data_IF_396301310375
#
_entry.id   IF_396301310375
#
_cell.length_a   1.000
_cell.length_b   1.000
_cell.length_c   1.000
_cell.angle_alpha   90.00
_cell.angle_beta   90.00
_cell.angle_gamma   90.00
#
_symmetry.space_group_name_H-M   'P 1'
#
loop_
_entity.id
_entity.type
_entity.pdbx_description
1 polymer ?
#
# COMPACT_ATOMS: atom_id res chain seq x y z
N UNK A 1 86.88 12.80 43.69
CA UNK A 1 86.43 13.45 44.83
C UNK A 1 84.92 13.96 43.85
N UNK A 2 83.40 13.73 44.06
CA UNK A 2 82.83 12.71 44.59
C UNK A 2 81.67 12.12 43.93
N UNK A 3 81.27 10.98 43.91
CA UNK A 3 79.91 10.61 43.67
C UNK A 3 78.73 11.38 44.31
N UNK A 4 77.91 11.27 43.12
CA UNK A 4 76.42 11.24 43.70
C UNK A 4 75.72 10.66 42.81
N UNK A 5 75.27 9.29 43.11
CA UNK A 5 74.41 8.72 42.58
C UNK A 5 73.07 9.28 42.66
N UNK A 6 72.12 9.41 41.71
CA UNK A 6 70.74 9.98 41.53
C UNK A 6 69.89 8.43 41.69
N UNK A 7 69.18 7.96 42.08
CA UNK A 7 68.47 6.79 42.15
C UNK A 7 67.76 7.20 41.02
N UNK A 8 67.30 7.24 40.11
CA UNK A 8 66.14 7.60 39.86
C UNK A 8 64.49 6.46 39.38
N UNK A 9 63.85 6.13 40.38
CA UNK A 9 62.58 5.30 40.36
C UNK A 9 61.74 5.52 39.28
N UNK A 10 62.13 4.10 38.48
CA UNK A 10 60.91 4.23 37.42
C UNK A 10 59.90 4.42 37.87
N UNK A 11 58.94 5.14 37.14
CA UNK A 11 57.23 4.93 36.97
C UNK A 11 57.35 4.23 35.84
N UNK A 12 56.99 2.29 36.09
CA UNK A 12 56.80 1.90 34.94
C UNK A 12 55.12 1.85 34.50
N UNK A 13 55.04 2.43 33.78
CA UNK A 13 53.39 2.35 32.74
C UNK A 13 52.77 1.15 33.02
N UNK A 14 51.91 1.20 33.73
CA UNK A 14 50.34 0.04 33.97
C UNK A 14 49.73 0.49 32.63
N UNK A 15 49.93 0.22 31.38
CA UNK A 15 49.47 0.18 30.33
C UNK A 15 48.62 -0.97 30.76
N UNK A 16 47.10 -1.31 30.42
CA UNK A 16 46.33 -2.33 30.56
C UNK A 16 46.05 -2.95 29.21
N UNK A 17 47.26 -4.30 29.37
CA UNK A 17 47.35 -5.17 28.63
C UNK A 17 46.35 -5.91 28.43
N UNK A 18 45.08 -5.27 27.30
CA UNK A 18 44.46 -6.22 27.10
C UNK A 18 45.02 -7.25 26.03
N UNK A 19 44.32 -8.36 26.44
CA UNK A 19 44.72 -9.78 25.82
C UNK A 19 46.00 -10.68 25.84
N UNK A 20 45.99 -10.81 27.53
CA UNK A 20 46.99 -12.20 27.61
C UNK A 20 46.36 -13.63 27.49
N UNK A 21 46.77 -14.50 27.02
CA UNK A 21 46.25 -15.38 25.98
C UNK A 21 45.80 -16.11 27.13
N UNK A 22 46.29 -16.48 28.35
CA UNK A 22 45.83 -16.68 29.74
C UNK A 22 44.07 -16.53 29.93
N UNK A 23 43.68 -14.80 29.74
CA UNK A 23 42.29 -14.49 30.29
C UNK A 23 41.57 -15.34 28.85
N UNK A 24 41.74 -15.32 27.70
CA UNK A 24 40.96 -15.86 26.56
C UNK A 24 40.67 -17.59 26.87
N UNK A 25 42.05 -18.42 27.53
CA UNK A 25 41.98 -19.48 28.02
C UNK A 25 40.97 -19.85 29.29
N UNK A 26 41.12 -19.08 30.11
CA UNK A 26 40.19 -18.84 31.29
C UNK A 26 38.35 -18.73 30.53
N UNK A 27 38.16 -17.10 29.72
CA UNK A 27 36.86 -17.89 29.43
C UNK A 27 36.26 -19.32 28.67
N UNK A 28 36.99 -19.60 27.74
CA UNK A 28 36.69 -21.28 27.11
C UNK A 28 36.68 -22.10 28.08
N UNK A 29 37.19 -21.99 29.13
CA UNK A 29 37.27 -23.14 30.54
C UNK A 29 35.79 -22.86 30.95
N UNK A 30 35.64 -21.48 31.08
CA UNK A 30 34.64 -21.03 31.98
C UNK A 30 33.16 -21.54 31.07
N UNK A 31 32.96 -21.23 29.77
CA UNK A 31 32.30 -22.13 28.95
C UNK A 31 32.18 -23.50 28.51
N UNK A 32 32.82 -24.11 28.84
CA UNK A 32 33.06 -25.37 29.05
C UNK A 32 32.07 -26.15 29.94
N UNK A 33 32.54 -25.58 31.24
CA UNK A 33 32.13 -25.97 32.47
C UNK A 33 30.37 -25.65 32.87
N UNK A 34 30.35 -24.45 31.69
CA UNK A 34 28.76 -24.34 31.92
C UNK A 34 27.78 -24.25 30.94
N UNK A 35 28.33 -25.16 29.69
CA UNK A 35 27.77 -25.95 28.50
C UNK A 35 26.69 -26.20 29.02
N UNK A 36 25.85 -26.80 29.98
CA UNK A 36 24.78 -27.09 30.21
C UNK A 36 23.98 -26.44 30.43
N UNK A 37 24.31 -25.30 30.73
CA UNK A 37 23.10 -23.91 31.30
C UNK A 37 22.87 -23.83 29.65
N UNK A 38 24.24 -23.51 28.75
CA UNK A 38 24.01 -23.12 27.26
C UNK A 38 22.86 -23.96 26.90
N UNK A 39 22.83 -25.28 26.71
CA UNK A 39 22.51 -26.53 26.50
C UNK A 39 20.60 -26.53 26.44
N UNK A 40 20.71 -26.01 27.73
CA UNK A 40 19.19 -26.33 28.28
C UNK A 40 18.62 -24.77 28.13
N UNK A 41 19.00 -23.30 28.14
CA UNK A 41 18.81 -22.53 27.50
C UNK A 41 18.42 -22.16 26.19
N UNK A 42 19.35 -23.10 24.93
CA UNK A 42 18.77 -22.94 23.96
C UNK A 42 17.94 -24.43 23.35
N UNK A 43 17.95 -25.08 24.16
CA UNK A 43 16.21 -25.89 23.98
C UNK A 43 15.46 -25.46 24.70
N UNK A 44 15.02 -24.67 25.57
CA UNK A 44 14.50 -23.97 26.16
C UNK A 44 13.71 -23.24 25.07
N UNK A 45 14.23 -22.43 24.50
CA UNK A 45 13.94 -20.95 23.74
C UNK A 45 13.69 -22.10 22.10
N UNK A 46 14.50 -22.77 21.44
CA UNK A 46 13.60 -23.57 20.70
C UNK A 46 12.82 -24.25 20.57
N UNK A 47 12.10 -25.24 21.74
CA UNK A 47 11.00 -25.72 22.09
C UNK A 47 9.89 -25.08 21.80
N UNK A 48 10.03 -23.75 22.84
CA UNK A 48 9.08 -22.83 23.00
C UNK A 48 8.71 -22.14 21.30
N UNK A 49 10.25 -21.89 20.38
CA UNK A 49 9.68 -21.43 18.72
C UNK A 49 8.98 -22.31 18.25
N UNK A 50 9.47 -23.92 18.17
CA UNK A 50 8.83 -24.96 17.70
C UNK A 50 7.23 -24.89 17.89
N UNK A 51 6.94 -24.77 19.04
CA UNK A 51 5.17 -24.53 19.83
C UNK A 51 4.87 -23.41 19.18
N UNK A 52 5.33 -22.47 19.05
CA UNK A 52 4.93 -20.98 18.46
C UNK A 52 4.91 -21.25 17.26
N UNK A 53 5.36 -22.22 16.29
CA UNK A 53 5.44 -22.42 14.78
C UNK A 53 4.43 -23.08 14.67
N UNK A 54 3.85 -24.26 15.59
CA UNK A 54 2.19 -24.76 15.52
C UNK A 54 1.50 -24.20 15.69
N UNK A 55 1.43 -23.47 16.01
CA UNK A 55 0.11 -22.59 16.60
C UNK A 55 -0.02 -21.33 15.60
N UNK A 56 1.05 -21.02 15.19
CA UNK A 56 0.93 -19.70 13.98
C UNK A 56 0.12 -20.29 12.91
N UNK A 57 -0.81 -19.66 11.84
CA UNK A 57 -1.40 -20.33 10.49
C UNK A 57 -0.92 -20.08 9.65
N UNK A 58 -1.01 -21.03 8.48
CA UNK A 58 -0.34 -21.09 7.41
C UNK A 58 -1.26 -19.73 6.68
N UNK A 59 0.04 -18.51 5.77
CA UNK A 59 -0.29 -17.79 4.97
C UNK A 59 -0.33 -18.26 3.50
N UNK A 60 -1.45 -17.91 2.91
CA UNK A 60 -0.70 -17.30 1.30
C UNK A 60 -1.23 -16.13 0.64
N UNK A 61 -0.42 -16.31 -0.36
CA UNK A 61 -0.32 -14.82 -1.30
C UNK A 61 -0.91 -14.96 -2.43
N UNK A 62 -1.83 -14.88 -2.96
CA UNK A 62 -1.73 -14.42 -4.30
C UNK A 62 -1.73 -13.53 -5.27
N UNK A 63 -1.10 -13.08 -6.38
CA UNK A 63 -0.82 -11.86 -6.69
C UNK A 63 -1.65 -11.87 -8.15
N UNK A 64 -2.17 -10.30 -8.75
CA UNK A 64 -2.36 -10.31 -10.13
C UNK A 64 -1.84 -9.08 -10.64
N UNK A 65 -1.42 -9.35 -11.80
CA UNK A 65 -0.98 -8.10 -12.32
C UNK A 65 -1.79 -7.62 -13.48
N UNK A 66 -1.67 -5.94 -13.49
CA UNK A 66 -2.44 -5.44 -14.67
C UNK A 66 -1.64 -4.46 -15.05
N UNK A 67 -1.84 -3.92 -16.23
CA UNK A 67 -1.24 -2.67 -16.85
C UNK A 67 -1.84 -1.55 -16.87
N UNK A 68 -1.84 -0.24 -16.62
CA UNK A 68 -2.94 0.23 -16.95
C UNK A 68 -2.48 0.81 -18.74
N UNK A 69 -4.26 0.73 -19.19
CA UNK A 69 -3.76 1.14 -21.06
C UNK A 69 -3.70 2.54 -20.74
N UNK A 70 -2.32 3.30 -20.81
CA UNK A 70 -2.61 4.59 -20.70
C UNK A 70 -3.23 4.90 -22.37
N UNK A 71 -4.92 5.42 -22.36
CA UNK A 71 -5.36 5.83 -23.22
C UNK A 71 -3.96 6.82 -24.11
N UNK A 72 -4.05 5.94 -25.09
CA UNK A 72 -3.31 7.18 -26.47
C UNK A 72 -4.66 7.64 -26.85
N UNK A 73 -5.21 8.26 -26.51
CA UNK A 73 -6.59 9.13 -26.97
C UNK A 73 -6.46 9.78 -28.29
N UNK A 74 -6.42 8.85 -28.96
CA UNK A 74 -6.37 9.32 -30.96
C UNK A 74 -7.36 10.41 -30.98
N UNK A 75 -8.23 10.54 -30.21
CA UNK A 75 -8.74 11.42 -30.12
C UNK A 75 -8.15 13.37 -29.66
N UNK A 76 -7.13 13.12 -29.27
CA UNK A 76 -5.81 13.71 -29.21
C UNK A 76 -5.06 14.15 -30.33
N UNK A 77 -5.17 13.28 -31.27
CA UNK A 77 -4.40 13.43 -32.48
C UNK A 77 -4.61 14.40 -33.61
N UNK A 78 -5.43 15.07 -33.42
CA UNK A 78 -6.12 15.90 -34.52
C UNK A 78 -5.60 17.10 -33.77
N UNK A 79 -5.58 17.52 -32.19
CA UNK A 79 -5.34 18.50 -31.59
C UNK A 79 -3.61 18.78 -31.49
N UNK A 80 -3.29 17.65 -31.40
CA UNK A 80 -1.23 17.56 -31.74
C UNK A 80 -1.09 18.04 -33.29
N UNK A 81 -2.00 17.26 -34.36
CA UNK A 81 -1.48 17.89 -35.49
C UNK A 81 -2.02 19.34 -35.60
N UNK A 82 -2.85 19.94 -34.87
CA UNK A 82 -3.00 21.35 -35.03
C UNK A 82 -2.11 22.23 -33.94
N UNK A 83 -1.75 21.65 -32.83
CA UNK A 83 -0.64 22.20 -31.97
C UNK A 83 0.92 22.06 -32.89
N UNK A 84 1.01 21.40 -33.62
CA UNK A 84 2.44 21.15 -34.31
C UNK A 84 2.04 22.13 -35.51
N UNK A 85 1.42 22.85 -35.68
CA UNK A 85 0.82 23.90 -36.93
C UNK A 85 1.00 25.15 -36.17
N UNK A 86 0.72 25.39 -34.62
CA UNK A 86 0.74 26.65 -34.09
C UNK A 86 2.69 26.96 -33.77
N UNK A 87 3.34 25.77 -33.95
CA UNK A 87 5.07 26.19 -33.79
C UNK A 87 5.01 25.91 -32.39
N UNK A 88 6.09 26.00 -31.96
CA UNK A 88 6.80 25.42 -30.55
C UNK A 88 6.33 25.90 -29.58
N UNK A 89 5.16 26.35 -29.06
CA UNK A 89 3.81 26.64 -28.12
C UNK A 89 4.31 25.90 -26.65
N UNK A 90 4.90 26.19 -25.59
CA UNK A 90 4.73 25.42 -24.28
C UNK A 90 3.31 24.57 -24.27
N UNK A 91 2.12 24.93 -25.29
CA UNK A 91 1.21 24.30 -25.17
C UNK A 91 0.83 22.29 -25.51
N UNK A 92 2.26 22.43 -27.16
CA UNK A 92 2.48 21.61 -27.63
C UNK A 92 3.51 20.55 -26.57
N UNK A 93 4.43 20.92 -25.30
CA UNK A 93 5.19 19.84 -24.22
C UNK A 93 4.28 20.23 -22.72
N UNK A 94 2.85 20.34 -23.02
CA UNK A 94 1.73 20.09 -22.26
C UNK A 94 1.54 18.60 -22.56
N UNK A 95 2.39 18.01 -21.79
CA UNK A 95 2.08 16.28 -22.12
C UNK A 95 0.76 16.13 -20.70
N UNK A 96 -0.55 16.57 -21.12
CA UNK A 96 -1.08 16.83 -20.49
C UNK A 96 -2.09 15.74 -19.40
N UNK A 97 -1.27 15.12 -18.38
CA UNK A 97 -1.37 13.88 -17.31
C UNK A 97 -2.22 12.70 -17.56
N UNK A 98 -1.52 12.37 -18.81
CA UNK A 98 -2.07 11.01 -18.99
C UNK A 98 -0.85 9.76 -18.69
N UNK A 99 0.25 10.13 -18.48
CA UNK A 99 1.16 9.25 -17.17
C UNK A 99 1.43 9.40 -16.60
N UNK A 100 0.36 10.75 -15.57
CA UNK A 100 0.20 10.95 -13.91
C UNK A 100 -0.63 10.32 -13.81
N UNK A 101 -1.74 9.65 -14.67
CA UNK A 101 -2.98 8.87 -13.86
C UNK A 101 -2.49 7.52 -13.48
N UNK A 102 -1.67 6.91 -13.92
CA UNK A 102 -1.05 5.61 -13.99
C UNK A 102 -0.33 5.67 -12.52
N UNK A 103 -0.33 6.49 -12.35
CA UNK A 103 0.61 6.58 -10.57
C UNK A 103 -0.82 6.33 -9.82
N UNK A 104 -1.67 6.81 -9.81
CA UNK A 104 -2.85 7.21 -9.07
C UNK A 104 -3.34 5.67 -9.02
N UNK A 105 -3.27 4.74 -9.85
CA UNK A 105 -4.05 3.61 -9.54
C UNK A 105 -3.87 2.86 -8.01
N UNK A 106 -2.83 2.79 -7.05
CA UNK A 106 -2.46 2.12 -6.11
C UNK A 106 -3.29 3.34 -5.48
N UNK A 107 -3.39 4.33 -5.12
CA UNK A 107 -4.17 4.92 -4.45
C UNK A 107 -5.74 4.80 -4.52
N UNK A 108 -6.17 4.91 -5.85
CA UNK A 108 -7.69 4.57 -6.22
C UNK A 108 -7.73 2.75 -5.26
N UNK A 109 -7.08 2.15 -5.44
CA UNK A 109 -7.08 0.50 -4.98
C UNK A 109 -7.82 0.63 -3.44
N UNK A 110 -6.51 1.89 -2.98
CA UNK A 110 -6.53 1.91 -1.36
C UNK A 110 -7.82 2.34 -1.17
N UNK A 111 -8.58 3.48 -1.95
CA UNK A 111 -9.67 4.08 -1.70
C UNK A 111 -10.51 3.60 -0.33
N UNK A 112 -11.30 4.01 0.14
CA UNK A 112 -12.64 3.94 1.12
C UNK A 112 -13.45 2.80 0.01
N UNK A 113 -13.79 3.50 -1.11
CA UNK A 113 -14.73 3.11 -1.89
C UNK A 113 -14.67 2.03 -2.35
N UNK A 114 -13.63 2.14 -2.87
CA UNK A 114 -13.14 0.16 -3.50
C UNK A 114 -13.41 -0.26 -2.23
N UNK A 115 -12.57 0.07 -1.17
CA UNK A 115 -12.38 -1.01 0.50
C UNK A 115 -13.86 -1.25 0.73
N UNK A 116 -14.94 -0.37 0.96
CA UNK A 116 -15.62 -0.65 1.50
C UNK A 116 -16.89 -1.96 0.54
N UNK A 117 -16.93 -2.08 -0.99
CA UNK A 117 -17.71 -2.70 -1.78
C UNK A 117 -16.53 -3.75 -1.82
N UNK A 118 -15.45 -4.09 -1.83
CA UNK A 118 -14.63 -5.58 -1.59
C UNK A 118 -15.17 -6.22 -0.27
N UNK A 119 -14.67 -5.39 0.67
CA UNK A 119 -15.31 -5.55 2.03
C UNK A 119 -16.88 -6.47 2.23
N UNK A 120 -17.46 -5.79 1.82
CA UNK A 120 -19.28 -6.06 1.56
C UNK A 120 -19.60 -7.06 0.67
N UNK A 121 -18.66 -7.42 -0.48
CA UNK A 121 -18.94 -8.60 -1.12
C UNK A 121 -19.10 -9.77 -0.82
N UNK A 122 -19.57 -10.89 -0.67
CA UNK A 122 -19.63 -12.57 -0.49
C UNK A 122 -18.72 -13.20 -1.14
N UNK A 123 -17.90 -13.72 -0.44
CA UNK A 123 -16.46 -14.75 -1.25
C UNK A 123 -17.14 -15.94 -1.13
N UNK A 124 -16.79 -16.72 -2.23
CA UNK A 124 -17.09 -18.72 -1.96
C UNK A 124 -16.06 -19.41 -2.33
N UNK A 125 -15.54 -20.02 -0.91
CA UNK A 125 -14.07 -21.01 -1.32
C UNK A 125 -14.17 -22.21 -0.57
N UNK A 126 -13.28 -22.97 -0.46
CA UNK A 126 -13.17 -24.40 -0.44
C UNK A 126 -12.23 -23.84 0.89
N UNK A 127 -13.30 -24.40 1.83
CA UNK A 127 -12.20 -24.68 3.51
C UNK A 127 -12.72 -26.26 3.79
N UNK A 128 -11.89 -26.52 4.19
CA UNK A 128 -11.86 -28.08 4.72
C UNK A 128 -12.38 -29.10 4.35
N UNK A 129 -13.29 -28.84 3.03
CA UNK A 129 -14.23 -30.13 2.02
C UNK A 129 -15.33 -29.66 1.86
N UNK A 130 -15.97 -27.97 2.43
CA UNK A 130 -16.96 -27.46 2.82
C UNK A 130 -16.94 -25.95 1.82
N UNK A 131 -17.44 -26.01 0.84
CA UNK A 131 -17.56 -24.28 0.38
C UNK A 131 -18.36 -23.46 1.60
N UNK A 132 -17.46 -22.32 1.85
CA UNK A 132 -17.68 -21.25 2.60
C UNK A 132 -18.21 -19.72 2.29
N UNK A 133 -19.30 -19.43 2.72
CA UNK A 133 -19.77 -18.54 1.94
C UNK A 133 -19.67 -17.56 2.61
N UNK A 134 -18.56 -16.34 2.41
CA UNK A 134 -18.88 -15.22 4.11
C UNK A 134 -18.35 -14.04 3.47
N UNK A 135 -18.63 -12.67 3.44
CA UNK A 135 -17.87 -11.44 3.24
C UNK A 135 -16.56 -11.32 4.39
N UNK A 136 -15.68 -10.21 3.57
CA UNK A 136 -14.58 -9.87 4.65
C UNK A 136 -15.18 -9.51 6.11
N UNK A 137 -15.96 -8.73 5.99
CA UNK A 137 -16.91 -8.32 7.12
C UNK A 137 -16.89 -9.53 8.60
N UNK A 138 -17.33 -10.49 7.75
CA UNK A 138 -17.42 -11.58 8.92
C UNK A 138 -15.75 -12.49 9.48
N UNK A 139 -14.98 -12.29 7.96
CA UNK A 139 -13.80 -13.27 8.21
C UNK A 139 -12.85 -12.26 9.43
N UNK A 140 -13.03 -11.11 9.27
CA UNK A 140 -12.38 -10.51 9.94
C UNK A 140 -13.00 -9.93 11.76
N UNK A 141 -14.27 -10.66 11.92
CA UNK A 141 -14.99 -10.09 12.92
C UNK A 141 -15.26 -8.84 13.28
N UNK A 142 -14.81 -7.74 12.47
CA UNK A 142 -15.23 -6.72 13.01
C UNK A 142 -16.33 -6.06 12.94
N UNK A 143 -16.43 -5.34 13.90
CA UNK A 143 -17.79 -4.69 14.31
C UNK A 143 -17.91 -3.14 13.77
N UNK A 144 -16.61 -2.39 13.01
CA UNK A 144 -17.00 -1.50 12.40
C UNK A 144 -16.30 -1.30 11.19
N UNK A 145 -16.88 -0.79 10.31
CA UNK A 145 -16.31 -1.00 8.77
C UNK A 145 -14.99 -0.16 8.97
N UNK A 146 -14.34 1.06 9.56
CA UNK A 146 -13.08 1.16 9.66
C UNK A 146 -12.20 0.43 9.75
N UNK A 147 -12.73 -0.77 11.20
CA UNK A 147 -12.08 -1.19 11.67
C UNK A 147 -11.53 -2.88 10.47
N UNK A 148 -12.82 -3.43 9.51
CA UNK A 148 -12.53 -3.91 8.60
C UNK A 148 -11.48 -3.37 7.34
N UNK A 149 -12.00 -2.04 6.66
CA UNK A 149 -10.54 -1.05 6.37
C UNK A 149 -9.23 -1.27 6.49
N UNK A 150 -9.15 -1.54 8.26
CA UNK A 150 -7.83 -1.01 8.61
C UNK A 150 -7.38 -3.13 8.60
N UNK A 151 -8.03 -3.59 8.45
CA UNK A 151 -7.84 -5.16 8.37
C UNK A 151 -7.05 -5.53 7.10
N UNK A 152 -8.34 -5.04 6.40
CA UNK A 152 -7.78 -5.32 4.44
C UNK A 152 -6.74 -4.33 4.66
N UNK A 153 -6.24 -3.73 4.69
CA UNK A 153 -4.87 -2.56 4.31
C UNK A 153 -4.20 -3.45 4.97
N UNK A 154 -3.84 -4.65 6.03
CA UNK A 154 -2.84 -5.32 6.34
C UNK A 154 -2.44 -6.73 5.34
N UNK A 155 -3.54 -7.34 4.75
CA UNK A 155 -3.57 -7.89 4.23
C UNK A 155 -3.37 -8.02 2.59
N UNK A 156 -3.64 -6.59 1.62
CA UNK A 156 -3.74 -6.35 0.89
C UNK A 156 -2.53 -5.58 0.63
N UNK A 157 -1.85 -5.67 -0.60
CA UNK A 157 -0.42 -5.00 -1.03
C UNK A 157 -0.33 -4.59 -3.10
N UNK A 158 -0.41 -3.18 -2.92
CA UNK A 158 -0.38 -2.57 -4.26
C UNK A 158 1.00 -1.85 -4.72
N UNK A 159 1.54 -2.43 -5.49
CA UNK A 159 2.81 -1.96 -5.79
C UNK A 159 2.82 -1.48 -7.46
N UNK A 160 3.26 -0.74 -7.98
CA UNK A 160 3.31 -0.12 -8.60
C UNK A 160 5.20 -0.51 -9.40
N UNK A 161 5.19 -0.77 -10.57
CA UNK A 161 6.87 -1.00 -10.94
C UNK A 161 6.97 0.31 -12.03
N UNK A 162 7.99 1.64 -11.53
CA UNK A 162 7.82 2.50 -12.18
C UNK A 162 8.60 2.39 -13.83
N UNK A 163 9.11 1.33 -13.73
CA UNK A 163 9.67 1.44 -15.49
C UNK A 163 8.67 0.31 -16.58
N UNK A 164 8.09 -0.27 -15.89
CA UNK A 164 6.97 -1.04 -16.72
C UNK A 164 6.08 -0.44 -16.54
N UNK A 165 5.22 0.54 -15.39
CA UNK A 165 3.65 0.65 -15.19
C UNK A 165 2.81 -0.51 -14.95
N UNK A 166 3.84 -1.66 -14.81
CA UNK A 166 2.84 -2.68 -14.13
C UNK A 166 2.62 -2.67 -12.72
N UNK A 167 1.51 -2.97 -12.33
CA UNK A 167 0.39 -2.76 -10.81
C UNK A 167 0.59 -4.38 -10.44
N UNK A 168 1.29 -4.45 -9.69
CA UNK A 168 1.24 -5.86 -8.77
C UNK A 168 0.26 -5.52 -7.77
N UNK A 169 -1.37 -6.53 -7.57
CA UNK A 169 -1.73 -6.32 -6.46
C UNK A 169 -1.74 -7.93 -5.83
N UNK A 170 -1.46 -7.70 -4.67
CA UNK A 170 -1.09 -8.64 -3.74
C UNK A 170 -1.81 -8.87 -3.01
N UNK A 171 -2.87 -9.91 -2.52
CA UNK A 171 -3.73 -10.35 -1.41
C UNK A 171 -3.16 -11.71 -0.38
N UNK A 172 -2.98 -11.43 0.83
CA UNK A 172 -2.49 -12.34 1.72
C UNK A 172 -3.52 -12.99 2.83
N UNK A 173 -4.17 -13.84 2.49
CA UNK A 173 -5.22 -14.72 3.43
C UNK A 173 -4.77 -16.37 3.81
N UNK A 174 -5.58 -16.75 5.20
CA UNK A 174 -5.38 -18.05 5.65
C UNK A 174 -5.79 -18.94 4.59
N UNK A 175 -6.45 -18.81 3.41
CA UNK A 175 -7.29 -19.43 2.73
C UNK A 175 -6.66 -19.41 1.03
N UNK A 176 -6.16 -20.49 0.55
CA UNK A 176 -5.47 -20.02 -0.98
C UNK A 176 -6.28 -19.21 -1.94
N UNK A 177 -7.64 -20.33 -2.15
CA UNK A 177 -8.59 -19.57 -3.06
C UNK A 177 -9.21 -18.09 -2.75
N UNK A 178 -9.20 -17.71 -1.40
CA UNK A 178 -9.71 -16.17 -0.85
C UNK A 178 -8.74 -15.65 -1.32
N UNK A 179 -7.92 -15.52 -1.43
CA UNK A 179 -6.34 -14.72 -1.41
C UNK A 179 -6.85 -14.64 -2.92
N UNK A 180 -6.78 -15.52 -3.93
CA UNK A 180 -6.91 -15.16 -5.36
C UNK A 180 -8.19 -14.57 -5.65
N UNK A 181 -9.53 -15.12 -4.71
CA UNK A 181 -10.68 -14.15 -5.18
C UNK A 181 -10.44 -12.79 -5.11
N UNK A 182 -9.67 -12.56 -3.57
CA UNK A 182 -9.75 -11.45 -3.00
C UNK A 182 -9.25 -10.16 -4.21
N UNK A 183 -7.60 -10.60 -4.96
CA UNK A 183 -7.12 -10.03 -5.56
C UNK A 183 -7.65 -9.63 -7.10
N UNK A 184 -8.51 -10.62 -7.49
CA UNK A 184 -9.11 -10.69 -8.64
C UNK A 184 -10.33 -9.63 -8.55
N UNK A 185 -10.87 -9.48 -7.38
CA UNK A 185 -12.13 -8.45 -6.97
C UNK A 185 -11.59 -7.45 -7.04
N UNK A 186 -10.26 -6.95 -6.64
CA UNK A 186 -9.71 -5.90 -6.51
C UNK A 186 -9.64 -4.87 -8.43
N UNK A 187 -9.36 -6.38 -9.42
CA UNK A 187 -9.35 -5.85 -10.50
C UNK A 187 -10.57 -5.76 -11.29
N UNK A 188 -11.97 -6.19 -10.74
CA UNK A 188 -13.06 -5.77 -11.19
C UNK A 188 -13.90 -4.79 -10.71
N UNK A 189 -13.33 -4.32 -9.39
CA UNK A 189 -13.83 -3.15 -8.62
C UNK A 189 -13.12 -1.76 -9.22
N UNK A 190 -11.68 -2.26 -9.84
CA UNK A 190 -11.10 -1.06 -10.29
C UNK A 190 -11.83 -0.53 -11.55
N UNK A 191 -12.01 -1.97 -12.61
CA UNK A 191 -12.61 -1.74 -14.13
C UNK A 191 -13.63 -1.01 -13.85
N UNK A 192 -14.63 -1.60 -12.91
CA UNK A 192 -15.82 -0.61 -13.14
C UNK A 192 -15.99 0.50 -12.67
N UNK A 193 -14.88 1.03 -11.38
CA UNK A 193 -14.57 2.59 -11.03
C UNK A 193 -14.37 2.94 -12.26
N UNK A 194 -13.06 3.09 -13.41
CA UNK A 194 -13.42 3.44 -14.31
C UNK A 194 -14.15 3.34 -15.43
N UNK A 195 -14.93 2.54 -15.47
CA UNK A 195 -15.98 2.79 -16.75
C UNK A 195 -17.07 3.77 -16.09
N UNK A 196 -17.43 3.48 -14.87
CA UNK A 196 -18.29 4.61 -14.20
C UNK A 196 -17.73 5.67 -13.78
N UNK A 197 -16.57 6.04 -13.49
CA UNK A 197 -15.48 7.61 -14.27
C UNK A 197 -15.63 8.32 -15.81
N UNK A 198 -14.90 7.25 -16.45
CA UNK A 198 -15.53 7.41 -17.82
C UNK A 198 -16.61 8.00 -18.60
N UNK A 199 -17.54 7.23 -18.13
CA UNK A 199 -18.70 7.37 -18.87
C UNK A 199 -19.81 8.64 -18.04
N UNK A 200 -19.11 8.61 -16.97
CA UNK A 200 -19.66 10.29 -16.50
C UNK A 200 -19.01 11.67 -16.84
N UNK A 201 -17.63 11.51 -17.08
CA UNK A 201 -17.14 12.26 -17.86
C UNK A 201 -17.10 12.49 -19.09
N UNK A 202 -17.71 11.48 -20.08
CA UNK A 202 -17.90 11.50 -21.39
C UNK A 202 -19.95 12.25 -21.50
N UNK A 203 -20.34 12.17 -20.61
CA UNK A 203 -22.05 12.53 -20.65
C UNK A 203 -21.95 13.52 -20.50
N UNK A 204 -21.04 14.18 -19.42
CA UNK A 204 -21.20 15.62 -18.91
C UNK A 204 -20.39 16.88 -20.26
N UNK A 205 -19.43 15.84 -20.74
CA UNK A 205 -18.83 16.43 -21.80
C UNK A 205 -19.75 16.50 -23.10
N UNK A 206 -20.60 15.36 -23.40
CA UNK A 206 -21.43 15.45 -24.66
C UNK A 206 -22.44 16.79 -24.23
N UNK A 207 -23.22 16.87 -22.58
CA UNK A 207 -24.13 17.52 -22.34
C UNK A 207 -23.59 19.17 -22.58
N UNK A 208 -22.18 19.52 -21.95
CA UNK A 208 -21.71 20.74 -22.60
C UNK A 208 -21.64 21.22 -24.03
N UNK A 209 -21.40 20.08 -24.91
CA UNK A 209 -20.79 20.41 -26.31
C UNK A 209 -22.67 20.67 -27.33
N UNK A 210 -23.39 19.89 -26.83
CA UNK A 210 -24.54 19.94 -27.07
C UNK A 210 -25.36 21.39 -26.27
N UNK A 211 -25.07 21.88 -25.27
CA UNK A 211 -25.98 23.28 -25.09
C UNK A 211 -25.24 23.95 -25.65
N UNK A 212 -23.58 23.80 -25.99
CA UNK A 212 -22.97 25.06 -26.78
C UNK A 212 -23.37 25.09 -28.03
N UNK A 213 -23.52 24.02 -28.65
CA UNK A 213 -24.23 23.84 -30.51
C UNK A 213 -25.65 24.43 -30.79
N UNK A 214 -26.47 24.38 -29.28
CA UNK A 214 -27.48 25.14 -29.48
C UNK A 214 -27.44 27.01 -29.47
N UNK A 215 -26.25 26.91 -28.65
CA UNK A 215 -26.13 28.13 -28.55
C UNK A 215 -25.57 29.01 -29.77
N UNK A 216 -24.64 28.61 -30.01
CA UNK A 216 -24.42 28.78 -31.33
C UNK A 216 -24.98 28.63 -32.46
N UNK A 217 -26.26 27.44 -32.89
CA UNK A 217 -27.40 27.54 -33.81
C UNK A 217 -27.98 28.64 -33.55
N UNK A 218 -28.41 29.40 -32.41
CA UNK A 218 -28.98 30.53 -32.47
C UNK A 218 -28.28 31.48 -32.96
N UNK A 219 -27.06 31.86 -32.25
CA UNK A 219 -25.97 33.11 -32.91
C UNK A 219 -26.30 33.12 -33.90
N UNK A 220 -25.96 31.73 -34.62
CA UNK A 220 -25.63 31.55 -36.86
C UNK A 220 -27.36 32.00 -37.41
N UNK A 221 -28.57 31.58 -36.43
CA UNK A 221 -29.52 31.81 -37.11
C UNK A 221 -30.11 33.64 -36.83
N UNK A 222 -29.31 33.99 -36.02
CA UNK A 222 -29.47 35.73 -35.82
C UNK A 222 -28.57 36.68 -36.74
N UNK A 223 -27.12 35.73 -36.90
CA UNK A 223 -26.32 36.37 -37.85
C UNK A 223 -26.69 36.29 -39.52
N UNK A 224 -27.52 35.33 -39.14
CA UNK A 224 -28.63 35.26 -40.96
C UNK A 224 -29.29 35.77 -41.29
N UNK A 225 -30.36 36.48 -39.90
CA UNK A 225 -31.46 37.09 -40.13
C UNK A 225 -31.03 38.79 -40.07
N UNK A 226 -29.89 38.96 -39.75
CA UNK A 226 -29.22 40.32 -40.11
C UNK A 226 -28.80 40.58 -40.72
N UNK A 227 -28.33 39.55 -41.88
CA UNK A 227 -27.70 39.50 -43.10
C UNK A 227 -28.33 39.49 -44.23
N UNK A 228 -30.06 38.96 -43.82
CA UNK A 228 -31.28 39.35 -44.63
C UNK A 228 -31.89 40.37 -44.66
N UNK A 229 -31.94 40.73 -43.33
CA UNK A 229 -32.86 41.86 -43.50
C UNK A 229 -31.85 43.35 -43.60
N UNK A 230 -30.69 43.24 -44.03
CA UNK A 230 -29.87 44.27 -44.75
C UNK A 230 -29.66 44.18 -46.33
N UNK A 231 -29.45 42.64 -46.76
CA UNK A 231 -29.89 42.78 -48.11
C UNK A 231 -31.06 43.40 -48.54
N UNK A 232 -32.75 42.90 -47.66
CA UNK A 232 -34.03 43.24 -48.42
C UNK A 232 -34.29 44.87 -48.00
N UNK A 233 -33.38 45.86 -47.19
CA UNK A 233 -33.21 46.95 -46.96
C UNK A 233 -32.92 47.93 -47.86
N UNK A 234 -31.78 47.24 -48.90
CA UNK A 234 -30.68 47.37 -49.78
C UNK A 234 -30.50 46.89 -50.94
N UNK A 235 -31.92 46.43 -51.26
CA UNK A 235 -32.21 45.51 -52.65
C UNK A 235 -31.49 46.48 -53.70
N UNK A 236 -31.66 47.80 -54.09
CA UNK A 236 -30.70 48.46 -55.23
C UNK A 236 -29.61 48.72 -55.16
N UNK A 237 -28.77 47.96 -54.28
CA UNK A 237 -27.32 48.73 -53.61
C UNK A 237 -26.43 48.06 -55.07
N UNK A 238 -25.59 49.17 -55.03
CA UNK A 238 -24.96 48.60 -55.85
C UNK A 238 -23.44 49.50 -55.32
N UNK A 239 -22.62 48.17 -55.30
CA UNK A 239 -21.24 48.09 -54.57
C UNK A 239 -20.35 49.07 -54.70
N UNK A 240 -20.52 49.31 -56.20
CA UNK A 240 -19.52 50.48 -56.75
C UNK A 240 -19.39 51.87 -56.20
N UNK A 241 -21.14 52.01 -55.83
CA UNK A 241 -21.55 53.53 -55.53
C UNK A 241 -21.35 53.74 -54.26
N UNK A 242 -21.00 52.58 -52.79
CA UNK A 242 -21.41 52.95 -52.24
C UNK A 242 -20.42 52.13 -51.19
N UNK A 243 -19.17 52.65 -50.76
CA UNK A 243 -17.81 51.31 -50.12
C UNK A 243 -18.77 51.26 -48.77
N UNK A 244 -19.43 52.01 -47.95
CA UNK A 244 -19.78 52.11 -46.98
C UNK A 244 -20.24 50.63 -46.83
N UNK A 245 -21.64 50.73 -47.73
CA UNK A 245 -22.55 49.15 -47.39
C UNK A 245 -21.57 48.29 -48.16
N UNK A 246 -20.58 48.34 -49.16
CA UNK A 246 -20.11 47.11 -49.05
C UNK A 246 -19.12 46.67 -48.49
N UNK A 247 -18.59 47.33 -47.24
CA UNK A 247 -17.85 47.16 -45.89
C UNK A 247 -18.69 46.66 -44.84
N UNK A 248 -20.49 47.05 -44.67
CA UNK A 248 -20.99 46.61 -44.06
C UNK A 248 -21.86 44.78 -44.27
N UNK A 249 -21.41 45.20 -45.70
CA UNK A 249 -22.31 43.62 -45.93
C UNK A 249 -21.08 42.55 -46.12
N UNK A 250 -19.92 43.39 -46.40
CA UNK A 250 -18.89 41.80 -46.17
C UNK A 250 -18.49 41.61 -44.96
N UNK A 251 -18.76 42.71 -43.70
CA UNK A 251 -19.21 42.41 -42.05
C UNK A 251 -19.60 41.30 -41.64
N UNK A 252 -20.66 41.32 -42.56
CA UNK A 252 -21.92 40.60 -42.01
C UNK A 252 -21.50 39.36 -42.90
N UNK A 253 -21.60 39.05 -43.89
CA UNK A 253 -21.42 37.83 -44.36
C UNK A 253 -19.97 36.82 -43.82
N UNK A 254 -19.05 37.54 -42.88
CA UNK A 254 -17.79 37.23 -42.83
C UNK A 254 -18.16 36.47 -41.07
N UNK A 255 -19.47 37.41 -40.65
CA UNK A 255 -19.78 37.18 -39.42
C UNK A 255 -20.64 36.07 -39.55
N UNK A 256 -21.37 36.23 -40.55
CA UNK A 256 -22.63 34.25 -40.87
C UNK A 256 -21.20 33.17 -41.35
N UNK A 257 -20.14 33.46 -42.13
CA UNK A 257 -19.37 32.24 -42.25
C UNK A 257 -18.38 31.55 -40.77
N UNK A 258 -18.32 32.88 -40.08
CA UNK A 258 -17.46 32.78 -38.75
C UNK A 258 -18.37 31.88 -37.99
N UNK A 259 -19.62 32.18 -37.63
CA UNK A 259 -20.90 31.28 -36.54
C UNK A 259 -21.08 30.27 -37.41
N UNK A 260 -21.13 30.01 -38.99
CA UNK A 260 -20.94 28.87 -39.81
C UNK A 260 -20.17 27.58 -39.74
N UNK A 261 -19.26 28.33 -39.52
CA UNK A 261 -17.68 27.68 -39.27
C UNK A 261 -17.50 27.13 -38.02
N UNK A 262 -17.83 27.69 -36.88
CA UNK A 262 -18.07 27.26 -35.64
C UNK A 262 -19.17 26.60 -35.37
N UNK A 263 -20.11 26.35 -35.94
CA UNK A 263 -21.23 24.80 -35.48
C UNK A 263 -20.95 24.41 -36.25
N UNK A 264 -20.25 24.06 -37.68
CA UNK A 264 -19.87 22.91 -38.29
C UNK A 264 -18.59 22.12 -37.33
N UNK A 265 -17.82 22.53 -36.51
CA UNK A 265 -16.92 22.09 -35.86
C UNK A 265 -17.17 21.75 -34.09
N UNK A 266 -18.15 22.29 -33.65
CA UNK A 266 -19.15 21.76 -32.95
C UNK A 266 -20.07 20.61 -33.06
N UNK A 267 -20.21 20.43 -34.13
CA UNK A 267 -21.39 19.27 -34.56
C UNK A 267 -20.27 18.07 -34.78
N UNK A 268 -19.06 18.34 -35.13
CA UNK A 268 -18.02 16.80 -34.97
C UNK A 268 -17.70 16.91 -33.96
N UNK A 269 -17.75 17.86 -33.32
CA UNK A 269 -17.58 17.45 -31.67
C UNK A 269 -18.30 16.95 -31.22
N UNK A 270 -19.83 17.00 -31.01
CA UNK A 270 -20.72 16.65 -30.58
C UNK A 270 -20.90 15.08 -30.88
N UNK A 271 -20.54 14.56 -32.46
CA UNK A 271 -20.49 13.39 -32.64
C UNK A 271 -19.54 12.91 -32.23
N UNK A 272 -18.45 12.99 -31.79
CA UNK A 272 -17.16 12.17 -31.76
C UNK A 272 -17.51 12.10 -29.99
N UNK A 273 -18.07 13.12 -29.28
CA UNK A 273 -18.05 12.88 -27.56
C UNK A 273 -19.71 12.07 -27.54
N UNK A 274 -20.52 11.92 -28.20
CA UNK A 274 -21.50 10.78 -28.55
C UNK A 274 -21.43 9.23 -28.24
N UNK A 275 -20.16 9.13 -29.36
CA UNK A 275 -19.60 7.80 -29.84
C UNK A 275 -18.88 7.78 -28.39
N UNK A 276 -18.18 8.81 -27.68
CA UNK A 276 -17.01 8.40 -26.79
C UNK A 276 -17.79 7.82 -24.88
N UNK A 277 -19.38 8.36 -24.91
CA UNK A 277 -20.53 7.89 -24.26
C UNK A 277 -21.16 6.59 -24.25
N UNK A 278 -20.59 5.88 -25.38
CA UNK A 278 -21.03 4.47 -26.02
C UNK A 278 -20.06 3.92 -25.63
N UNK A 279 -18.81 4.11 -25.61
CA UNK A 279 -17.59 3.13 -25.62
C UNK A 279 -17.38 2.56 -24.41
N UNK A 280 -17.50 1.17 -24.92
CA UNK A 280 -17.12 0.36 -23.41
C UNK A 280 -16.06 -0.80 -23.39
N UNK A 281 -14.34 0.54 -23.72
CA UNK A 281 -13.17 0.26 -23.58
C UNK A 281 -12.60 -0.04 -21.84
N UNK A 282 -12.21 -1.22 -21.96
CA UNK A 282 -11.22 -1.50 -20.45
C UNK A 282 -10.22 -0.74 -20.97
N UNK A 283 -10.28 0.13 -19.63
CA UNK A 283 -8.94 1.17 -19.67
C UNK A 283 -7.48 0.33 -18.99
N UNK A 284 -8.19 -0.85 -18.45
CA UNK A 284 -6.83 -1.57 -17.97
C UNK A 284 -7.03 -3.18 -18.41
N UNK A 285 -5.70 -3.13 -19.34
CA UNK A 285 -5.32 -4.71 -19.69
C UNK A 285 -4.59 -5.59 -18.49
N UNK A 286 -5.25 -6.64 -18.39
CA UNK A 286 -5.42 -7.39 -17.37
C UNK A 286 -4.14 -8.40 -18.20
N UNK A 287 -3.09 -8.47 -17.34
CA UNK A 287 -1.64 -9.02 -17.80
C UNK A 287 -1.73 -10.66 -17.30
N UNK A 288 -2.01 -10.79 -15.68
CA UNK A 288 -2.24 -11.84 -15.24
C UNK A 288 -3.20 -11.68 -13.72
N UNK A 289 -4.44 -12.87 -14.34
CA UNK A 289 -5.38 -12.90 -13.33
C UNK A 289 -4.79 -13.85 -11.84
N UNK A 290 -4.95 -13.85 -10.47
CA UNK A 290 -4.35 -14.09 -9.51
C UNK A 290 -5.26 -15.90 -9.37
N UNK A 291 -3.99 -16.32 -9.48
CA UNK A 291 -4.49 -18.16 -9.37
C UNK A 291 -4.25 -18.41 -7.71
N UNK A 292 -4.67 -19.60 -6.97
CA UNK A 292 -4.68 -20.10 -6.14
C UNK A 292 -3.16 -20.38 -6.06
N UNK A 293 -2.58 -19.86 -4.84
CA UNK A 293 -0.70 -20.03 -4.91
C UNK A 293 -0.82 -21.97 -4.25
N UNK A 294 0.18 -22.22 -4.70
CA UNK A 294 0.40 -23.88 -4.27
C UNK A 294 1.39 -23.64 -3.05
N UNK A 295 2.48 -22.76 -2.64
CA UNK A 295 3.24 -22.37 -1.99
C UNK A 295 2.31 -21.29 -0.77
N UNK A 296 3.19 -21.44 0.23
CA UNK A 296 2.96 -20.78 0.98
C UNK A 296 3.82 -19.68 1.92
N UNK A 297 3.23 -18.76 1.65
CA UNK A 297 3.67 -17.26 2.06
C UNK A 297 4.69 -17.17 2.83
N UNK A 298 4.00 -18.01 4.05
CA UNK A 298 4.03 -17.66 5.54
C UNK A 298 3.41 -18.36 6.58
N UNK A 299 4.47 -18.72 7.79
CA UNK A 299 5.88 -17.93 8.18
C UNK A 299 6.58 -19.81 7.47
N UNK A 300 7.66 -18.65 7.23
CA UNK A 300 9.01 -19.59 7.13
C UNK A 300 9.92 -20.29 8.07
N UNK A 301 9.02 -21.45 8.60
CA UNK A 301 9.12 -22.03 9.95
C UNK A 301 10.99 -22.40 10.20
N UNK A 302 11.28 -23.21 8.93
CA UNK A 302 12.82 -23.69 8.96
C UNK A 302 13.84 -22.20 9.62
N UNK A 303 13.04 -21.10 8.43
CA UNK A 303 14.14 -20.02 8.89
C UNK A 303 14.08 -19.39 10.45
N UNK A 304 12.75 -19.57 11.14
CA UNK A 304 12.52 -18.88 12.28
C UNK A 304 13.30 -20.01 13.48
N UNK A 305 13.10 -20.95 13.43
CA UNK A 305 13.75 -22.07 13.97
C UNK A 305 15.19 -21.83 13.92
N UNK A 306 15.63 -21.66 12.61
CA UNK A 306 17.52 -21.14 12.62
C UNK A 306 18.08 -20.14 13.16
N UNK A 307 16.77 -18.72 13.00
CA UNK A 307 16.93 -17.84 13.60
C UNK A 307 17.07 -17.93 14.94
N UNK A 308 16.00 -18.53 15.62
CA UNK A 308 16.59 -18.45 17.47
C UNK A 308 17.23 -19.28 18.12
N UNK A 309 17.46 -20.32 17.17
CA UNK A 309 18.92 -21.34 17.72
C UNK A 309 20.12 -19.99 17.87
N UNK A 310 20.15 -19.67 16.71
CA UNK A 310 21.32 -18.64 16.56
C UNK A 310 21.47 -17.80 17.59
N UNK A 311 20.41 -16.56 17.94
CA UNK A 311 19.90 -15.85 18.70
C UNK A 311 20.22 -16.54 19.96
N UNK A 312 19.25 -17.48 20.68
CA UNK A 312 19.59 -17.86 21.68
C UNK A 312 20.86 -18.25 22.10
N UNK A 313 21.96 -18.87 21.12
CA UNK A 313 23.17 -19.32 21.82
C UNK A 313 23.98 -18.24 21.66
N UNK A 314 24.02 -17.33 20.66
CA UNK A 314 24.57 -16.16 21.27
C UNK A 314 24.53 -15.48 22.59
N UNK A 315 22.99 -15.43 23.50
CA UNK A 315 22.27 -14.85 23.75
C UNK A 315 23.45 -15.85 25.68
N UNK A 316 23.24 -17.18 25.29
CA UNK A 316 23.45 -18.39 26.13
C UNK A 316 25.10 -17.94 26.17
N UNK A 317 26.13 -17.82 25.30
CA UNK A 317 27.23 -17.28 25.58
C UNK A 317 27.54 -16.00 26.16
N UNK A 318 26.55 -14.91 25.60
CA UNK A 318 26.55 -13.59 26.41
C UNK A 318 26.52 -13.52 27.56
N UNK A 319 25.52 -14.46 28.24
CA UNK A 319 25.18 -14.61 29.37
C UNK A 319 26.42 -15.16 30.51
N UNK A 320 26.62 -15.90 30.02
CA UNK A 320 27.90 -16.93 30.46
C UNK A 320 28.93 -15.88 30.94
N UNK A 321 29.47 -15.16 29.36
CA UNK A 321 30.55 -14.20 29.41
C UNK A 321 30.57 -13.25 31.38
N UNK A 322 29.57 -12.12 30.88
CA UNK A 322 28.96 -11.59 31.71
C UNK A 322 28.51 -11.81 32.71
N UNK A 323 28.48 -13.03 33.26
CA UNK A 323 28.32 -13.50 34.87
C UNK A 323 29.74 -13.99 34.98
N UNK A 324 30.70 -14.09 34.36
CA UNK A 324 32.32 -14.95 34.89
C UNK A 324 32.83 -13.02 34.91
N UNK A 325 32.77 -12.24 34.05
CA UNK A 325 32.85 -11.03 34.06
C UNK A 325 32.81 -10.46 35.17
N UNK A 326 31.33 -10.03 35.49
CA UNK A 326 31.32 -10.21 36.89
C UNK A 326 31.36 -10.56 38.31
N UNK A 327 32.13 -11.69 38.07
CA UNK A 327 32.48 -12.44 39.38
C UNK A 327 34.14 -12.10 39.19
N UNK A 328 34.55 -11.97 38.41
CA UNK A 328 35.95 -11.75 37.85
C UNK A 328 36.48 -9.91 38.10
N UNK A 329 35.57 -8.73 38.35
CA UNK A 329 35.75 -7.62 39.03
C UNK A 329 35.05 -7.26 40.35
N UNK A 330 34.05 -8.25 40.95
CA UNK A 330 33.00 -7.68 41.91
C UNK A 330 33.82 -8.50 43.13
N UNK A 331 34.22 -7.73 44.16
CA UNK A 331 34.86 -8.50 45.59
C UNK A 331 33.93 -9.55 45.82
N UNK A 332 34.25 -10.75 46.49
CA UNK A 332 33.53 -11.91 47.06
C UNK A 332 32.40 -11.39 47.53
N UNK A 333 32.26 -10.51 48.55
CA UNK A 333 31.67 -10.08 49.74
C UNK A 333 30.32 -9.06 48.76
N UNK A 334 30.42 -8.56 48.13
CA UNK A 334 29.14 -8.07 47.27
C UNK A 334 28.83 -8.80 46.54
N UNK A 335 29.51 -9.73 45.37
CA UNK A 335 28.74 -10.79 45.05
C UNK A 335 27.93 -11.83 46.10
N UNK A 336 28.28 -11.88 47.04
CA UNK A 336 27.38 -12.35 47.57
C UNK A 336 25.94 -11.96 48.45
N UNK A 337 26.13 -10.80 48.23
CA UNK A 337 24.87 -9.56 48.81
C UNK A 337 23.99 -9.71 47.44
N UNK A 338 24.92 -9.52 46.40
CA UNK A 338 23.56 -9.65 45.24
C UNK A 338 23.16 -10.93 44.79
N UNK A 339 23.72 -12.13 45.28
CA UNK A 339 23.44 -13.05 45.39
C UNK A 339 22.24 -14.04 46.05
N UNK A 340 22.21 -13.16 47.73
CA UNK A 340 21.21 -12.92 48.44
C UNK A 340 19.91 -12.26 47.80
N UNK A 341 20.24 -10.89 47.77
CA UNK A 341 19.09 -9.87 47.35
C UNK A 341 18.40 -10.84 45.93
N UNK A 342 19.09 -11.43 45.10
CA UNK A 342 18.38 -12.69 43.77
C UNK A 342 17.41 -13.22 44.50
N UNK A 343 18.08 -14.31 45.32
CA UNK A 343 16.95 -15.15 46.25
C UNK A 343 15.71 -13.96 47.03
N UNK A 344 16.33 -13.84 47.60
CA UNK A 344 14.96 -12.32 48.13
C UNK A 344 13.67 -12.41 47.51
N UNK A 345 14.20 -11.67 45.81
CA UNK A 345 13.33 -11.34 44.49
C UNK A 345 12.99 -12.83 43.86
N UNK A 346 13.47 -13.79 44.47
CA UNK A 346 12.51 -15.38 43.66
C UNK A 346 11.51 -15.26 45.10
N UNK A 347 12.34 -15.51 46.24
CA UNK A 347 11.22 -15.60 47.07
C UNK A 347 9.76 -14.58 47.40
N UNK A 348 9.76 -13.32 46.63
CA UNK A 348 9.00 -12.47 46.86
C UNK A 348 8.01 -13.09 45.29
N UNK A 349 8.72 -13.15 44.35
CA UNK A 349 7.85 -13.53 43.43
C UNK A 349 6.88 -15.06 43.34
N UNK A 350 7.45 -15.53 43.78
CA UNK A 350 6.64 -16.85 44.66
C UNK A 350 5.77 -16.94 45.44
N UNK A 351 5.83 -15.89 46.49
CA UNK A 351 4.98 -15.12 47.48
C UNK A 351 3.63 -14.80 46.63
N UNK A 352 3.99 -13.73 45.98
CA UNK A 352 2.94 -12.95 44.94
C UNK A 352 2.31 -13.97 44.06
N UNK A 353 3.21 -14.93 43.45
CA UNK A 353 2.13 -15.89 42.85
C UNK A 353 1.36 -16.63 43.12
N UNK A 354 1.47 -16.67 44.70
CA UNK A 354 0.95 -17.83 45.97
C UNK A 354 -0.37 -16.82 46.00
N UNK A 355 -0.31 -15.53 46.54
CA UNK A 355 -0.88 -14.72 47.03
C UNK A 355 -2.29 -14.67 45.31
N UNK A 356 -1.61 -14.31 44.09
CA UNK A 356 -3.17 -14.41 43.17
C UNK A 356 -3.54 -15.85 42.81
N UNK A 357 -3.14 -17.19 42.99
CA UNK A 357 -3.67 -18.12 42.86
C UNK A 357 -4.76 -18.27 44.47
N UNK A 358 -4.49 -17.73 45.59
CA UNK A 358 -5.76 -17.71 46.73
C UNK A 358 -7.10 -17.45 46.39
N UNK A 359 -7.40 -16.38 45.34
CA UNK A 359 -8.93 -16.13 45.04
C UNK A 359 -9.54 -16.93 44.11
N UNK A 360 -8.52 -17.26 43.44
CA UNK A 360 -9.15 -18.57 42.42
C UNK A 360 -9.64 -19.77 42.91
N UNK A 361 -9.30 -20.50 44.39
CA UNK A 361 -9.67 -21.40 44.85
C UNK A 361 -10.83 -21.07 45.82
N UNK A 362 -11.03 -19.83 45.85
CA UNK A 362 -11.96 -19.52 46.57
C UNK A 362 -13.70 -19.43 45.61
N UNK A 363 -13.30 -19.57 44.21
CA UNK A 363 -14.08 -19.17 43.43
C UNK A 363 -15.14 -20.71 43.26
N UNK A 364 -13.54 -21.97 43.02
CA UNK A 364 -14.22 -23.09 43.17
C UNK A 364 -15.10 -23.86 43.89
N UNK A 365 -15.11 -23.42 45.19
CA UNK A 365 -15.11 -23.81 46.44
C UNK A 365 -17.37 -22.90 46.56
N UNK A 366 -17.06 -22.03 46.21
CA UNK A 366 -18.79 -21.57 46.23
C UNK A 366 -19.46 -22.49 44.80
N UNK A 367 -19.02 -23.04 43.59
CA UNK A 367 -19.73 -23.86 42.76
C UNK A 367 -20.42 -25.18 43.23
N UNK A 368 -19.79 -25.89 44.25
CA UNK A 368 -20.03 -27.00 45.57
C UNK A 368 -20.90 -26.99 46.21
N UNK A 369 -21.77 -25.72 46.47
CA UNK A 369 -23.22 -25.83 47.41
C UNK A 369 -24.27 -24.63 47.10
N UNK A 370 -24.75 -25.67 45.91
CA UNK A 370 -26.10 -25.66 45.84
C UNK A 370 -26.75 -26.75 45.73
N UNK A 371 -27.44 -26.75 47.00
CA UNK A 371 -28.07 -28.07 46.97
C UNK A 371 -29.16 -28.36 46.05
N UNK A 372 -29.91 -28.99 45.28
CA UNK A 372 -30.89 -29.02 44.48
C UNK A 372 -32.85 -29.59 45.58
N UNK A 373 -33.27 -28.47 44.56
CA UNK A 373 -34.78 -28.48 44.94
C UNK A 373 -35.39 -28.47 43.71
#
# INVERSE_FOLDING_TARGET
MTDIRIRGKGILDNEPQFGSSSELLTLFDSLVKKRKWIYLLVGVTVLATLVFCLFVPNRYTAKALILPSGGTSNSLGGLREFAGLLGDSPLASADLGLEQSSYLYPDILRSRLISETVINKVYQYPQRGKNKSQNLFDYFKAKKTDHAIKALARITCFEMDRKTGVITISATTKNRHLSAALANEYIDQLEEYNLDTRRSKAKENEKFISQRLEEVKAELRQAENNLEAFQLKNRNFNTATSPELAAELARLEREVEIKSRVFLTLTQQYEIARVETKKDVPIVQVLDYAKPPDEKAGPNRKLLLLTSFLLSSLLGIAIVLSVEFCKAKIRPDEYQQALDLGKEFKTDAIGVYTQVKRPLRWFERTKAKTPGS
#
